data_IF_089916581138
#
_entry.id   IF_089916581138
#
_cell.length_a   1.000
_cell.length_b   1.000
_cell.length_c   1.000
_cell.angle_alpha   90.00
_cell.angle_beta   90.00
_cell.angle_gamma   90.00
#
_symmetry.space_group_name_H-M   'P 1'
#
loop_
_entity.id
_entity.type
_entity.pdbx_description
1 polymer ?
#
# COMPACT_ATOMS: atom_id res chain seq x y z
N UNK A 1 26.27 -19.28 -57.94
CA UNK A 1 26.24 -18.38 -58.06
C UNK A 1 25.65 -18.03 -56.64
N UNK A 2 26.72 -17.65 -55.81
CA UNK A 2 25.91 -16.62 -54.69
C UNK A 2 26.56 -15.61 -54.27
N UNK A 3 25.18 -14.88 -53.90
CA UNK A 3 25.66 -13.40 -53.93
C UNK A 3 26.17 -12.92 -52.29
N UNK A 4 27.55 -12.17 -52.78
CA UNK A 4 28.53 -11.51 -51.40
C UNK A 4 27.72 -10.18 -51.48
N UNK A 5 27.45 -10.67 -49.88
CA UNK A 5 26.93 -9.64 -49.16
C UNK A 5 28.32 -8.96 -48.28
N UNK A 6 28.91 -7.62 -48.40
CA UNK A 6 30.28 -7.94 -47.93
C UNK A 6 29.99 -6.83 -46.91
N UNK A 7 29.72 -7.92 -45.40
CA UNK A 7 29.21 -7.17 -44.09
C UNK A 7 30.74 -6.81 -43.93
N UNK A 8 31.36 -6.02 -44.40
CA UNK A 8 33.19 -5.31 -43.06
C UNK A 8 32.57 -5.43 -41.68
N UNK A 9 32.85 -6.34 -41.14
CA UNK A 9 32.89 -6.18 -39.33
C UNK A 9 33.94 -5.30 -39.04
N UNK A 10 33.63 -3.94 -39.03
CA UNK A 10 34.25 -2.81 -38.94
C UNK A 10 34.17 -2.00 -37.93
N UNK A 11 35.05 -2.40 -36.44
CA UNK A 11 35.24 -1.71 -35.40
C UNK A 11 34.62 -0.69 -34.41
N UNK A 12 33.74 -1.04 -33.65
CA UNK A 12 34.24 -0.78 -32.46
C UNK A 12 33.06 -1.69 -31.10
N UNK A 13 33.74 -2.26 -30.58
CA UNK A 13 32.85 -3.16 -29.06
C UNK A 13 32.53 -2.45 -28.06
N UNK A 14 32.45 -1.17 -28.17
CA UNK A 14 32.31 0.11 -27.14
C UNK A 14 31.67 1.50 -27.60
N UNK A 15 31.09 1.81 -28.96
CA UNK A 15 30.70 3.09 -29.13
C UNK A 15 29.06 2.90 -29.11
N UNK A 16 29.06 2.85 -27.60
CA UNK A 16 27.08 3.66 -27.41
C UNK A 16 26.94 4.69 -28.61
N UNK A 17 25.48 4.96 -28.96
CA UNK A 17 25.12 5.77 -29.60
C UNK A 17 25.36 7.19 -28.42
N UNK A 18 25.47 8.25 -29.20
CA UNK A 18 25.53 9.55 -28.59
C UNK A 18 24.47 9.69 -27.97
N UNK A 19 23.39 9.26 -27.89
CA UNK A 19 22.09 9.46 -27.31
C UNK A 19 22.24 8.82 -26.18
N UNK A 20 23.04 7.99 -25.89
CA UNK A 20 22.63 6.63 -24.99
C UNK A 20 22.77 7.03 -23.56
N UNK A 21 23.21 8.42 -23.19
CA UNK A 21 23.47 9.17 -22.22
C UNK A 21 22.78 10.30 -22.03
N UNK A 22 21.69 10.41 -22.69
CA UNK A 22 21.13 11.56 -22.60
C UNK A 22 19.60 11.39 -22.09
N UNK A 23 19.38 12.88 -20.96
CA UNK A 23 18.34 12.40 -19.95
C UNK A 23 16.89 11.64 -20.70
N UNK A 24 15.84 11.20 -20.17
CA UNK A 24 14.98 10.64 -20.57
C UNK A 24 13.63 12.06 -21.21
N UNK A 25 13.46 11.70 -22.21
CA UNK A 25 12.86 13.00 -22.82
C UNK A 25 11.24 13.46 -21.74
N UNK A 26 11.31 14.55 -21.33
CA UNK A 26 9.82 14.75 -20.92
C UNK A 26 9.00 14.46 -20.97
N UNK A 27 7.53 13.58 -20.30
CA UNK A 27 6.77 13.19 -20.62
C UNK A 27 5.97 14.45 -21.36
N UNK A 28 5.72 15.44 -21.28
CA UNK A 28 4.95 16.54 -21.60
C UNK A 28 5.06 16.66 -23.63
N UNK A 29 6.65 16.42 -23.52
CA UNK A 29 6.63 16.42 -25.04
C UNK A 29 7.09 14.87 -25.84
N UNK A 30 7.06 14.01 -25.14
CA UNK A 30 7.06 12.66 -25.32
C UNK A 30 5.67 11.93 -26.07
N UNK A 31 4.52 12.61 -25.35
CA UNK A 31 3.51 12.72 -25.42
C UNK A 31 1.91 13.89 -24.67
N UNK A 32 2.19 14.24 -25.70
CA UNK A 32 1.37 15.98 -25.79
C UNK A 32 -0.03 15.79 -25.67
N UNK A 33 -0.31 14.87 -25.68
CA UNK A 33 -1.71 14.43 -25.98
C UNK A 33 -2.40 14.07 -24.58
N UNK A 34 -1.94 13.48 -24.07
CA UNK A 34 -2.42 13.34 -22.86
C UNK A 34 -1.59 13.75 -21.14
N UNK A 35 -1.89 14.48 -20.04
CA UNK A 35 -1.62 14.74 -18.90
C UNK A 35 -1.30 13.66 -18.08
N UNK A 36 0.01 13.58 -17.58
CA UNK A 36 0.74 12.78 -16.62
C UNK A 36 0.09 12.74 -15.03
N UNK A 37 0.23 11.48 -14.52
CA UNK A 37 -0.04 12.00 -13.02
C UNK A 37 0.54 12.77 -11.96
N UNK A 38 1.91 13.04 -12.86
CA UNK A 38 2.06 14.45 -11.79
C UNK A 38 1.19 15.90 -11.70
N UNK A 39 0.50 15.59 -12.34
CA UNK A 39 -0.67 16.88 -12.18
C UNK A 39 -2.25 15.96 -12.13
N UNK A 40 -2.07 15.40 -10.89
CA UNK A 40 -3.07 14.36 -10.65
C UNK A 40 -5.06 15.40 -10.83
N UNK A 41 -5.86 14.56 -11.29
CA UNK A 41 -7.02 14.67 -11.70
C UNK A 41 -7.90 14.61 -10.61
N UNK A 42 -9.25 15.52 -10.10
CA UNK A 42 -9.04 16.57 -10.13
C UNK A 42 -8.86 17.39 -8.91
N UNK A 43 -7.52 17.03 -7.61
CA UNK A 43 -7.23 17.32 -7.05
C UNK A 43 -6.12 17.85 -7.17
N UNK A 44 -6.47 19.50 -7.49
CA UNK A 44 -5.49 20.16 -7.40
C UNK A 44 -5.62 20.73 -5.65
N UNK A 45 -4.91 20.54 -4.83
CA UNK A 45 -4.52 21.92 -3.33
C UNK A 45 -3.25 21.52 -3.15
N UNK A 46 -2.36 20.45 -3.42
CA UNK A 46 -1.25 20.31 -2.28
C UNK A 46 0.28 19.98 -2.44
N UNK A 47 0.32 19.69 -3.82
CA UNK A 47 1.56 19.40 -4.36
C UNK A 47 1.97 17.82 -4.15
N UNK A 48 1.40 17.41 -4.13
CA UNK A 48 1.39 15.75 -3.21
C UNK A 48 1.68 15.15 -4.61
N UNK A 49 1.52 15.32 -5.91
CA UNK A 49 1.32 14.31 -6.83
C UNK A 49 2.90 14.52 -7.57
N UNK A 50 3.63 15.55 -7.81
CA UNK A 50 4.54 15.40 -8.62
C UNK A 50 5.88 14.74 -8.39
N UNK A 51 6.09 14.12 -7.02
CA UNK A 51 7.39 13.84 -6.95
C UNK A 51 7.12 12.32 -6.56
N UNK A 52 6.20 11.51 -6.77
CA UNK A 52 5.77 9.96 -6.65
C UNK A 52 5.98 9.38 -7.85
N UNK A 53 6.02 9.77 -8.55
CA UNK A 53 6.61 8.63 -10.03
C UNK A 53 8.41 8.33 -9.63
N UNK A 54 9.27 9.85 -9.33
CA UNK A 54 10.28 9.26 -8.88
C UNK A 54 11.09 8.58 -8.09
N UNK A 55 9.86 8.61 -6.76
CA UNK A 55 10.16 8.21 -5.58
C UNK A 55 9.90 6.58 -5.32
N UNK A 56 9.06 6.83 -6.20
CA UNK A 56 8.49 4.58 -6.98
C UNK A 56 9.39 4.08 -7.42
N UNK A 57 10.10 5.05 -8.76
CA UNK A 57 10.61 4.14 -9.59
C UNK A 57 12.10 3.89 -8.71
N UNK A 58 12.73 4.97 -8.04
CA UNK A 58 13.85 4.69 -7.04
C UNK A 58 13.65 3.78 -5.79
N UNK A 59 12.22 3.27 -5.56
CA UNK A 59 11.96 2.55 -4.47
C UNK A 59 12.44 3.23 -2.63
N UNK A 60 12.45 4.50 -2.99
CA UNK A 60 12.73 5.36 -2.13
C UNK A 60 11.22 6.02 -1.15
N UNK A 61 11.44 6.12 0.26
CA UNK A 61 10.49 7.09 0.93
C UNK A 61 10.86 8.65 1.14
N UNK A 62 9.74 9.32 0.94
CA UNK A 62 9.94 11.08 0.76
C UNK A 62 9.94 11.44 2.34
N UNK A 63 10.95 11.48 2.96
CA UNK A 63 10.93 11.61 4.43
C UNK A 63 10.31 13.16 4.07
N UNK A 64 10.35 14.41 3.80
CA UNK A 64 9.69 15.59 3.36
C UNK A 64 8.27 15.35 3.68
N UNK A 65 7.25 14.38 3.48
CA UNK A 65 6.20 14.22 3.37
C UNK A 65 5.41 14.26 4.82
N UNK A 66 6.27 13.63 5.45
CA UNK A 66 6.10 13.19 7.42
C UNK A 66 5.25 14.42 7.56
N UNK A 67 6.21 15.26 7.94
CA UNK A 67 5.46 16.50 8.72
C UNK A 67 4.27 17.09 8.28
N UNK A 68 4.00 17.12 7.03
CA UNK A 68 2.78 17.53 5.98
C UNK A 68 1.79 16.25 6.48
N UNK A 69 2.09 15.39 6.15
CA UNK A 69 0.98 14.06 6.64
C UNK A 69 0.23 14.53 8.00
N UNK A 70 1.85 14.53 9.45
CA UNK A 70 1.46 14.78 10.82
C UNK A 70 0.22 16.07 11.05
N UNK A 71 0.13 17.25 10.03
CA UNK A 71 -0.30 18.74 10.01
C UNK A 71 -1.74 18.25 9.53
N UNK A 72 -1.99 17.39 8.41
CA UNK A 72 -3.17 16.77 8.09
C UNK A 72 -3.93 16.17 9.50
N UNK A 73 -3.28 15.23 10.23
CA UNK A 73 -3.86 15.02 11.78
C UNK A 73 -4.52 13.70 11.44
N UNK A 74 -4.15 12.58 10.17
CA UNK A 74 -4.42 11.27 9.41
C UNK A 74 -3.70 10.59 9.96
N UNK A 75 -2.80 10.58 11.13
CA UNK A 75 -1.80 10.10 11.81
C UNK A 75 -2.68 9.60 13.23
N UNK A 76 -3.23 8.33 13.18
CA UNK A 76 -4.09 8.09 15.03
C UNK A 76 -5.50 8.09 14.99
N UNK A 77 -6.26 8.46 13.69
CA UNK A 77 -7.48 8.87 14.19
C UNK A 77 -8.67 7.94 14.51
N UNK A 78 -7.92 6.51 15.30
CA UNK A 78 -8.98 5.93 15.70
C UNK A 78 -8.41 5.59 17.08
N UNK A 79 -7.28 6.26 17.53
CA UNK A 79 -6.81 5.77 18.58
C UNK A 79 -7.30 6.93 20.03
N UNK A 80 -7.95 6.25 20.84
CA UNK A 80 -8.63 6.85 22.35
C UNK A 80 -7.34 7.40 23.18
N UNK A 81 -5.93 7.53 22.39
CA UNK A 81 -4.43 8.01 23.64
C UNK A 81 -4.45 9.33 22.99
N UNK A 82 -4.72 10.17 23.38
CA UNK A 82 -4.23 12.06 23.43
C UNK A 82 -2.85 11.90 23.69
N UNK A 83 -2.84 13.43 23.54
CA UNK A 83 -1.63 13.94 24.41
C UNK A 83 -2.58 14.57 25.38
N UNK A 84 -1.79 14.66 26.33
CA UNK A 84 -2.32 15.09 27.80
C UNK A 84 -2.78 16.60 27.53
N UNK A 85 -4.07 17.45 27.08
CA UNK A 85 -4.38 18.75 27.16
C UNK A 85 -5.39 19.14 26.31
N UNK A 86 -6.48 17.83 25.78
CA UNK A 86 -7.77 18.46 24.98
C UNK A 86 -9.27 17.63 25.50
N UNK A 87 -8.80 18.12 26.57
CA UNK A 87 -9.82 16.45 27.54
C UNK A 87 -11.26 16.90 27.71
N UNK A 88 -12.30 18.07 26.88
CA UNK A 88 -13.16 19.00 26.99
C UNK A 88 -13.65 19.22 26.31
N UNK A 89 -13.47 18.82 24.69
CA UNK A 89 -14.24 20.09 23.24
C UNK A 89 -14.14 18.64 22.29
N UNK A 90 -15.22 17.91 21.67
CA UNK A 90 -15.26 17.11 20.89
C UNK A 90 -15.17 15.53 21.18
N UNK A 91 -16.11 15.09 22.52
CA UNK A 91 -16.26 14.13 22.77
C UNK A 91 -17.73 13.17 21.77
N UNK A 92 -17.74 14.14 20.63
CA UNK A 92 -18.70 13.73 19.36
C UNK A 92 -17.85 14.23 18.05
N UNK A 93 -18.51 12.83 17.22
CA UNK A 93 -17.97 12.70 16.14
C UNK A 93 -16.51 12.88 14.97
N UNK A 94 -16.12 11.47 15.09
CA UNK A 94 -15.41 10.74 13.78
C UNK A 94 -15.15 9.24 14.05
N UNK A 95 -16.60 9.10 12.90
CA UNK A 95 -17.12 7.76 12.77
C UNK A 95 -15.49 6.94 12.37
N UNK A 96 -15.59 5.54 12.23
CA UNK A 96 -14.88 4.91 11.69
C UNK A 96 -14.56 4.90 10.14
N UNK A 97 -16.32 5.74 9.94
CA UNK A 97 -16.41 5.86 8.34
C UNK A 97 -16.10 7.17 7.64
N UNK A 98 -15.58 7.81 8.43
CA UNK A 98 -14.47 9.29 7.82
C UNK A 98 -13.46 8.94 8.22
N UNK A 99 -12.84 8.15 8.99
CA UNK A 99 -11.57 7.48 8.68
C UNK A 99 -11.02 7.30 7.15
N UNK A 100 -12.17 5.93 7.12
CA UNK A 100 -12.11 5.36 5.78
C UNK A 100 -12.10 5.98 4.98
N UNK A 101 -13.02 6.88 4.76
CA UNK A 101 -12.82 8.07 4.14
C UNK A 101 -11.71 8.94 3.07
N UNK A 102 -11.00 9.37 4.26
CA UNK A 102 -10.37 9.64 4.39
C UNK A 102 -8.76 9.17 4.34
N UNK A 103 -8.58 7.90 4.44
CA UNK A 103 -7.42 6.61 3.74
C UNK A 103 -7.63 6.41 2.68
N UNK A 104 -9.15 6.09 2.15
CA UNK A 104 -9.60 6.32 0.57
C UNK A 104 -8.92 7.71 -0.40
N UNK A 105 -9.17 8.96 -0.09
CA UNK A 105 -8.94 9.91 -0.42
C UNK A 105 -7.65 10.32 -0.66
N UNK A 106 -6.27 9.73 0.29
CA UNK A 106 -4.93 9.51 0.52
C UNK A 106 -4.62 8.35 -0.38
N UNK A 107 -5.45 7.35 -0.76
CA UNK A 107 -5.19 5.97 -1.23
C UNK A 107 -5.72 6.12 -3.01
N UNK A 108 -6.34 7.48 -3.46
CA UNK A 108 -6.53 7.83 -4.77
C UNK A 108 -5.47 8.19 -4.98
N UNK A 109 -4.23 9.22 -4.67
CA UNK A 109 -3.24 9.46 -4.97
C UNK A 109 -2.19 8.17 -4.85
N UNK A 110 -1.58 7.67 -3.64
CA UNK A 110 -0.93 6.37 -3.61
C UNK A 110 -1.50 5.96 -2.09
N UNK A 111 -1.16 4.55 -1.93
CA UNK A 111 -1.98 3.54 -0.77
C UNK A 111 -0.57 3.23 -0.22
N UNK A 112 0.26 3.35 -0.72
CA UNK A 112 1.81 3.12 0.23
C UNK A 112 2.17 4.03 1.14
N UNK A 113 1.28 5.46 1.51
CA UNK A 113 1.18 6.61 1.96
C UNK A 113 0.66 6.06 3.62
N UNK A 114 -0.04 5.58 3.49
CA UNK A 114 -1.08 4.44 4.98
C UNK A 114 0.11 3.16 5.46
N UNK A 115 1.06 3.06 5.80
CA UNK A 115 1.61 2.06 6.01
C UNK A 115 1.79 1.80 8.04
N UNK A 116 1.43 0.64 8.19
CA UNK A 116 1.65 -0.13 9.20
C UNK A 116 3.13 -0.06 9.64
N UNK A 117 3.09 0.14 11.24
CA UNK A 117 4.00 -0.58 12.20
C UNK A 117 4.25 -1.86 12.92
N UNK A 118 2.84 -2.59 12.19
CA UNK A 118 3.28 -4.24 12.97
C UNK A 118 3.97 -4.74 12.49
N UNK A 119 4.78 -5.57 13.14
CA UNK A 119 5.58 -6.47 13.17
C UNK A 119 5.12 -8.19 13.63
N UNK A 120 4.08 -8.38 12.20
CA UNK A 120 3.28 -10.02 12.72
C UNK A 120 4.02 -11.02 11.97
N UNK A 121 3.74 -10.57 10.54
CA UNK A 121 4.29 -11.92 9.40
C UNK A 121 5.76 -12.36 9.53
N UNK A 122 5.84 -13.46 9.53
CA UNK A 122 6.83 -14.06 9.47
C UNK A 122 7.63 -15.11 8.00
N UNK A 123 8.55 -15.58 7.99
CA UNK A 123 8.98 -16.00 6.81
C UNK A 123 8.37 -17.11 6.38
N UNK A 124 7.92 -18.08 7.37
CA UNK A 124 7.54 -19.16 7.28
C UNK A 124 5.61 -19.06 7.79
N UNK A 125 4.95 -17.50 8.08
CA UNK A 125 3.90 -17.80 8.69
C UNK A 125 3.49 -16.08 8.68
N UNK A 126 2.53 -16.43 7.02
CA UNK A 126 1.98 -15.36 6.27
C UNK A 126 0.38 -15.29 6.52
N UNK A 127 -0.43 -16.36 6.29
CA UNK A 127 -1.81 -16.63 5.88
C UNK A 127 -2.27 -17.30 7.43
N UNK A 128 -1.39 -17.98 7.87
CA UNK A 128 -1.30 -18.56 9.30
C UNK A 128 -0.80 -18.02 10.38
N UNK A 129 -1.26 -16.80 10.76
CA UNK A 129 -0.70 -16.33 11.39
C UNK A 129 -0.57 -16.61 13.45
N UNK A 130 -1.56 -17.19 14.11
CA UNK A 130 -2.10 -18.23 14.79
C UNK A 130 -0.48 -18.98 15.31
N UNK A 131 0.37 -19.31 14.41
CA UNK A 131 1.24 -20.50 14.51
C UNK A 131 2.41 -19.54 14.22
N UNK A 132 2.79 -18.42 14.63
CA UNK A 132 4.20 -17.58 14.67
C UNK A 132 5.55 -18.20 15.71
N UNK A 133 6.37 -18.38 15.30
CA UNK A 133 7.37 -18.94 16.32
C UNK A 133 8.33 -17.69 16.46
N UNK A 134 8.28 -16.46 16.63
CA UNK A 134 8.84 -15.26 17.27
C UNK A 134 8.49 -15.14 18.69
N UNK A 135 9.59 -15.51 19.72
CA UNK A 135 9.21 -15.96 20.57
C UNK A 135 9.31 -14.81 21.90
N UNK A 136 8.62 -14.79 23.06
CA UNK A 136 9.03 -14.16 24.22
C UNK A 136 9.05 -14.47 25.31
N UNK A 137 10.44 -14.65 25.92
CA UNK A 137 10.76 -15.60 27.31
C UNK A 137 10.25 -14.35 28.46
N UNK A 138 9.99 -14.54 29.52
CA UNK A 138 9.85 -13.99 30.58
C UNK A 138 11.36 -13.68 31.32
N UNK A 139 11.64 -13.00 31.97
CA UNK A 139 13.12 -12.48 32.51
C UNK A 139 12.28 -11.95 33.91
N UNK A 140 13.55 -11.62 34.57
CA UNK A 140 13.70 -10.46 36.05
C UNK A 140 13.56 -9.49 35.34
N UNK A 141 12.18 -8.71 35.51
CA UNK A 141 11.73 -7.01 35.02
C UNK A 141 11.56 -7.10 33.51
N UNK A 142 11.30 -8.21 32.68
CA UNK A 142 10.87 -8.22 31.00
C UNK A 142 10.91 -9.08 30.63
N UNK A 143 11.27 -9.01 29.39
CA UNK A 143 10.81 -10.35 28.30
C UNK A 143 12.21 -10.38 27.43
N UNK A 144 12.07 -11.21 26.30
CA UNK A 144 14.02 -11.81 25.60
C UNK A 144 12.66 -12.54 24.86
N UNK A 145 12.97 -11.36 23.53
CA UNK A 145 12.73 -11.47 22.05
C UNK A 145 13.50 -12.46 21.03
N UNK A 146 13.27 -13.47 20.51
CA UNK A 146 13.89 -13.78 19.37
C UNK A 146 13.36 -14.46 18.43
N UNK A 147 14.02 -14.37 17.27
CA UNK A 147 12.45 -14.85 15.85
C UNK A 147 13.14 -14.05 14.85
N UNK A 148 11.72 -13.92 13.83
CA UNK A 148 12.25 -13.35 12.63
C UNK A 148 11.04 -12.77 12.08
N UNK A 149 11.01 -11.15 11.54
CA UNK A 149 9.55 -11.16 10.93
C UNK A 149 10.13 -11.06 9.78
N UNK A 150 9.18 -10.94 8.87
CA UNK A 150 9.11 -10.24 7.49
C UNK A 150 8.35 -9.48 6.52
N UNK A 151 8.24 -8.35 5.50
CA UNK A 151 7.44 -7.85 4.95
C UNK A 151 7.01 -6.28 5.93
N UNK A 152 7.31 -6.37 7.33
CA UNK A 152 7.29 -5.05 7.90
C UNK A 152 7.75 -3.87 7.32
N UNK A 153 6.41 -3.29 7.28
CA UNK A 153 6.47 -1.75 6.61
C UNK A 153 7.12 -1.14 7.18
N UNK A 154 8.01 0.27 6.76
CA UNK A 154 8.82 1.33 7.56
C UNK A 154 9.62 0.76 8.61
N UNK A 155 9.88 -0.36 8.84
CA UNK A 155 10.40 -0.75 10.11
C UNK A 155 11.88 -0.32 9.69
N UNK A 156 12.42 -0.23 8.82
CA UNK A 156 14.08 0.31 8.85
C UNK A 156 14.18 1.92 8.75
N UNK A 157 13.51 2.72 9.71
CA UNK A 157 12.99 4.00 9.90
C UNK A 157 12.39 4.53 11.15
N UNK A 158 11.21 3.59 11.70
CA UNK A 158 10.33 3.56 12.74
C UNK A 158 11.46 3.77 13.81
N UNK A 159 10.53 4.68 14.55
CA UNK A 159 10.88 4.54 16.24
C UNK A 159 10.62 3.69 17.28
N UNK A 160 9.74 3.23 17.15
CA UNK A 160 8.93 1.92 17.27
C UNK A 160 8.44 0.92 16.56
N UNK A 161 8.50 0.07 17.09
CA UNK A 161 8.14 -1.37 16.34
C UNK A 161 7.16 -2.43 17.36
N UNK A 162 5.81 -2.39 16.66
CA UNK A 162 5.24 -3.51 17.49
C UNK A 162 4.95 -5.04 16.97
N UNK A 163 5.68 -5.75 18.07
CA UNK A 163 6.00 -6.89 17.81
C UNK A 163 5.34 -7.79 18.33
N UNK A 164 4.73 -8.74 17.34
CA UNK A 164 3.78 -10.16 17.98
C UNK A 164 5.24 -11.25 18.28
N UNK A 165 4.85 -11.62 19.27
CA UNK A 165 5.75 -12.52 19.87
C UNK A 165 4.80 -13.68 20.45
N UNK A 166 5.48 -15.06 20.59
CA UNK A 166 4.28 -16.56 21.72
C UNK A 166 4.92 -16.00 22.87
N UNK A 167 4.07 -15.95 23.84
CA UNK A 167 4.86 -16.28 25.17
C UNK A 167 5.08 -17.43 25.45
N UNK A 168 6.40 -18.21 25.92
CA UNK A 168 6.77 -19.06 26.28
C UNK A 168 6.23 -20.09 27.58
N UNK A 169 5.83 -19.30 28.14
CA UNK A 169 4.57 -19.58 29.58
C UNK A 169 3.60 -19.56 29.13
N UNK A 170 2.96 -19.17 28.38
CA UNK A 170 1.11 -19.11 28.53
C UNK A 170 0.98 -20.19 27.14
N UNK A 171 2.24 -19.93 25.83
CA UNK A 171 2.26 -20.48 24.34
C UNK A 171 0.74 -19.32 23.84
N UNK A 172 0.56 -18.57 24.14
CA UNK A 172 -0.19 -17.13 23.57
C UNK A 172 0.40 -16.36 22.93
N UNK A 173 0.03 -15.40 21.79
CA UNK A 173 0.15 -14.36 21.22
C UNK A 173 0.40 -13.09 22.14
N UNK A 174 1.38 -12.87 22.41
CA UNK A 174 1.11 -11.30 22.79
C UNK A 174 2.00 -9.90 21.99
N UNK A 175 1.59 -8.75 22.10
CA UNK A 175 2.01 -7.66 21.66
C UNK A 175 3.36 -6.73 22.34
N UNK A 176 4.69 -6.61 22.14
CA UNK A 176 5.59 -6.38 23.15
C UNK A 176 5.58 -4.62 21.86
N UNK A 177 6.85 -3.71 22.70
CA UNK A 177 6.86 -2.32 21.62
C UNK A 177 8.39 -2.79 21.53
N UNK A 178 9.08 -2.36 20.81
CA UNK A 178 10.75 -2.95 20.66
C UNK A 178 10.72 -1.04 20.57
N UNK A 179 11.92 -0.63 20.88
CA UNK A 179 12.39 0.55 20.31
C UNK A 179 13.56 0.17 19.68
N UNK A 180 13.71 1.23 18.34
CA UNK A 180 14.51 1.74 17.72
C UNK A 180 16.18 1.68 17.94
N UNK A 181 17.01 0.67 17.75
CA UNK A 181 18.19 0.29 18.31
C UNK A 181 18.55 -0.10 19.57
N UNK A 182 17.61 -0.96 19.91
CA UNK A 182 17.27 -1.96 20.88
C UNK A 182 18.33 -2.88 20.48
N UNK A 183 19.32 -3.42 21.67
CA UNK A 183 20.45 -4.62 21.20
C UNK A 183 20.07 -5.66 20.71
N UNK A 184 20.29 -6.70 19.77
CA UNK A 184 20.25 -7.30 19.05
C UNK A 184 18.82 -7.49 18.40
N UNK A 185 18.30 -5.90 17.89
CA UNK A 185 17.40 -5.56 17.12
C UNK A 185 17.94 -5.37 15.75
N UNK A 186 17.84 -6.29 14.23
CA UNK A 186 17.97 -5.78 12.75
C UNK A 186 17.40 -5.85 11.96
N UNK A 187 16.70 -4.70 11.44
CA UNK A 187 15.87 -4.08 10.48
C UNK A 187 16.68 -3.76 8.96
N UNK A 188 16.34 -4.67 7.99
CA UNK A 188 16.94 -4.94 6.37
C UNK A 188 15.95 -4.73 5.65
N UNK A 189 15.74 -3.53 4.50
CA UNK A 189 15.59 -3.54 3.64
C UNK A 189 15.04 -4.30 2.66
N UNK A 190 13.70 -4.83 2.41
CA UNK A 190 13.50 -5.54 1.52
C UNK A 190 14.02 -4.74 -0.20
N UNK A 191 14.68 -5.54 -0.99
CA UNK A 191 15.06 -4.89 -2.03
C UNK A 191 14.43 -5.81 -3.44
N UNK A 192 14.12 -5.02 -4.75
CA UNK A 192 13.36 -5.91 -5.73
C UNK A 192 12.17 -6.10 -5.54
N UNK A 193 11.39 -5.38 -4.74
CA UNK A 193 9.95 -4.78 -4.63
C UNK A 193 9.17 -4.59 -6.30
N UNK A 194 7.96 -5.07 -6.63
CA UNK A 194 7.63 -4.77 -8.10
C UNK A 194 6.50 -4.11 -7.68
N UNK A 195 6.19 -3.78 -6.65
CA UNK A 195 5.05 -3.24 -5.62
C UNK A 195 5.14 -2.44 -4.37
N UNK A 196 4.70 -1.38 -4.26
CA UNK A 196 4.19 -0.83 -2.65
C UNK A 196 5.84 -0.42 -2.37
N UNK A 197 6.63 0.19 -4.19
CA UNK A 197 8.03 0.12 -3.33
C UNK A 197 8.73 1.37 -2.67
N UNK A 198 8.04 2.42 -3.12
CA UNK A 198 8.21 3.53 -1.37
C UNK A 198 7.88 3.23 -0.11
N UNK A 199 7.04 2.02 0.04
CA UNK A 199 6.99 1.51 1.51
C UNK A 199 8.33 0.61 1.68
N UNK A 200 9.50 1.06 2.64
CA UNK A 200 10.52 0.59 3.19
C UNK A 200 10.13 -0.48 4.00
N UNK A 201 9.38 -1.32 3.67
CA UNK A 201 9.29 -2.91 3.58
C UNK A 201 10.66 -3.64 4.44
N UNK A 202 10.61 -4.46 5.37
CA UNK A 202 12.17 -5.15 5.68
C UNK A 202 11.72 -6.28 6.42
N UNK A 203 12.70 -7.04 6.48
CA UNK A 203 13.10 -8.08 7.63
C UNK A 203 13.32 -7.70 8.62
N UNK A 204 13.06 -8.28 9.95
CA UNK A 204 13.21 -7.84 11.11
C UNK A 204 14.36 -8.96 11.74
N UNK A 205 15.68 -9.12 12.30
CA UNK A 205 15.71 -9.48 13.24
C UNK A 205 16.04 -9.60 14.59
N UNK A 206 15.24 -10.75 15.29
CA UNK A 206 15.63 -10.29 16.67
C UNK A 206 16.19 -11.43 17.40
N UNK A 207 17.21 -10.88 18.28
CA UNK A 207 18.52 -11.39 18.63
C UNK A 207 18.33 -11.55 20.03
N UNK A 208 17.94 -12.36 21.10
CA UNK A 208 17.82 -11.62 22.65
C UNK A 208 16.98 -10.73 22.74
N UNK A 209 16.43 -9.80 22.52
CA UNK A 209 15.53 -8.13 22.32
C UNK A 209 15.80 -8.31 23.58
N UNK A 210 15.87 -7.58 24.66
CA UNK A 210 15.44 -7.02 25.66
C UNK A 210 13.93 -6.23 25.67
N UNK A 211 13.10 -6.22 26.10
CA UNK A 211 11.46 -5.58 26.33
C UNK A 211 11.34 -5.34 28.06
N UNK A 212 11.10 -4.44 28.23
CA UNK A 212 10.89 -4.09 29.72
C UNK A 212 9.32 -4.69 29.96
N UNK A 213 8.73 -4.57 31.25
CA UNK A 213 7.42 -5.45 31.24
C UNK A 213 6.18 -4.10 30.93
N UNK A 214 6.62 -2.93 30.97
CA UNK A 214 5.79 -1.67 30.65
C UNK A 214 5.61 -1.72 29.49
N UNK A 215 6.69 -2.08 28.92
CA UNK A 215 6.70 -2.14 26.90
C UNK A 215 5.68 -2.93 26.19
N UNK A 216 5.43 -4.16 27.56
CA UNK A 216 4.17 -5.17 26.62
C UNK A 216 2.83 -4.89 27.00
N UNK A 217 2.22 -5.04 25.76
CA UNK A 217 0.90 -4.44 25.51
C UNK A 217 -0.23 -4.94 26.01
N UNK A 218 -1.19 -4.91 27.55
CA UNK A 218 -2.18 -5.92 27.62
C UNK A 218 -3.37 -5.60 26.84
N UNK A 219 -4.23 -6.85 26.90
CA UNK A 219 -5.17 -6.73 26.26
C UNK A 219 -5.42 -7.42 24.57
N UNK A 220 -4.11 -7.14 24.02
CA UNK A 220 -3.69 -7.69 22.76
C UNK A 220 -4.41 -9.13 22.00
N UNK A 221 -4.86 -9.70 21.99
CA UNK A 221 -5.34 -10.82 22.00
C UNK A 221 -5.98 -11.22 20.52
N UNK A 222 -6.17 -9.99 19.54
CA UNK A 222 -6.99 -10.61 17.57
C UNK A 222 -6.63 -9.44 16.89
N UNK A 223 -6.69 -9.63 16.10
CA UNK A 223 -6.01 -8.93 14.67
C UNK A 223 -7.73 -8.13 14.40
N UNK A 224 -7.23 -6.70 13.62
CA UNK A 224 -8.51 -6.34 13.22
C UNK A 224 -8.07 -5.31 11.93
N UNK A 225 -7.68 -4.80 10.76
CA UNK A 225 -8.13 -3.78 9.86
C UNK A 225 -8.06 -4.13 8.40
N UNK A 226 -8.72 -3.06 8.25
CA UNK A 226 -9.45 -2.89 6.87
C UNK A 226 -9.51 -1.76 6.25
N UNK A 227 -9.71 -1.85 4.55
CA UNK A 227 -10.06 -0.63 3.87
C UNK A 227 -9.74 -0.15 2.77
N UNK A 228 -8.09 -0.42 2.21
CA UNK A 228 -7.20 0.32 1.13
C UNK A 228 -7.95 0.30 -0.10
N UNK A 229 -8.16 -0.73 -1.09
CA UNK A 229 -8.76 -0.69 -2.49
C UNK A 229 -9.50 0.06 -2.86
N UNK A 230 -10.06 0.58 -2.48
CA UNK A 230 -11.45 1.56 -2.82
C UNK A 230 -10.86 2.88 -3.44
N UNK A 231 -10.25 3.60 -2.69
CA UNK A 231 -9.63 5.21 -3.41
C UNK A 231 -8.79 4.52 -4.58
N UNK A 232 -7.67 3.51 -4.38
CA UNK A 232 -6.77 3.18 -5.77
C UNK A 232 -7.93 3.20 -6.83
N UNK A 233 -8.97 2.34 -6.55
CA UNK A 233 -9.79 1.82 -8.24
C UNK A 233 -10.52 3.60 -8.25
N UNK A 234 -10.76 4.53 -7.20
CA UNK A 234 -11.27 5.50 -7.97
C UNK A 234 -10.00 6.48 -8.69
N UNK A 235 -8.88 6.67 -7.98
CA UNK A 235 -7.92 7.17 -8.44
C UNK A 235 -7.29 6.49 -10.17
N UNK A 236 -7.72 5.51 -10.46
CA UNK A 236 -7.11 4.83 -11.55
C UNK A 236 -8.49 5.38 -12.37
N UNK A 237 -9.76 5.13 -12.31
CA UNK A 237 -11.22 5.74 -13.02
C UNK A 237 -10.80 7.07 -13.30
N UNK A 238 -10.58 7.85 -12.81
CA UNK A 238 -10.28 9.21 -12.34
C UNK A 238 -9.26 9.88 -13.55
N UNK A 239 -8.35 8.85 -13.77
CA UNK A 239 -7.23 8.53 -14.60
C UNK A 239 -7.40 8.47 -16.26
N UNK A 240 -8.00 7.39 -16.13
CA UNK A 240 -8.64 6.62 -17.21
C UNK A 240 -9.64 7.72 -18.15
N UNK A 241 -10.52 8.26 -17.50
CA UNK A 241 -11.27 9.37 -17.52
C UNK A 241 -10.79 10.38 -18.28
N UNK A 242 -9.81 11.35 -17.69
CA UNK A 242 -9.29 12.18 -18.10
C UNK A 242 -8.16 11.77 -19.41
N UNK A 243 -7.94 10.47 -19.49
CA UNK A 243 -7.12 10.32 -20.17
C UNK A 243 -7.85 9.77 -21.87
N UNK A 244 -8.73 9.28 -21.59
CA UNK A 244 -9.63 9.04 -22.72
C UNK A 244 -10.18 10.24 -23.80
N UNK A 245 -10.78 11.23 -22.90
CA UNK A 245 -11.42 12.26 -23.17
C UNK A 245 -9.89 13.15 -23.62
N UNK A 246 -8.85 13.20 -23.25
CA UNK A 246 -7.52 14.18 -23.82
C UNK A 246 -6.73 13.30 -25.25
N UNK A 247 -6.89 12.06 -25.29
CA UNK A 247 -6.51 11.54 -26.14
C UNK A 247 -6.72 11.30 -27.19
N UNK A 248 -6.63 11.18 -28.50
CA UNK A 248 -7.82 10.81 -30.10
C UNK A 248 -6.60 9.73 -30.42
N UNK A 249 -7.55 9.14 -31.11
CA UNK A 249 -7.60 7.85 -32.15
C UNK A 249 -8.33 8.40 -33.33
N UNK A 250 -8.31 7.45 -34.30
CA UNK A 250 -9.28 7.36 -35.78
C UNK A 250 -9.94 8.92 -35.84
N UNK A 251 -9.31 10.19 -35.44
CA UNK A 251 -10.46 11.74 -35.44
C UNK A 251 -11.21 11.58 -34.11
N UNK A 252 -11.33 10.92 -33.71
CA UNK A 252 -11.91 11.47 -32.41
C UNK A 252 -11.33 10.88 -30.92
N UNK A 253 -11.67 11.86 -29.93
CA UNK A 253 -11.40 11.22 -28.19
C UNK A 253 -11.66 9.73 -28.14
N UNK A 254 -10.78 9.23 -27.15
CA UNK A 254 -11.20 7.79 -27.13
C UNK A 254 -12.45 7.35 -26.31
N UNK A 255 -12.51 8.48 -25.59
CA UNK A 255 -14.00 8.37 -24.72
C UNK A 255 -15.17 8.59 -25.79
N UNK A 256 -14.80 8.64 -26.54
CA UNK A 256 -16.09 7.92 -28.28
C UNK A 256 -16.56 6.99 -28.46
N UNK A 257 -15.80 5.97 -28.19
CA UNK A 257 -16.37 4.64 -28.92
C UNK A 257 -16.53 3.89 -27.50
N UNK A 258 -17.63 3.03 -27.99
CA UNK A 258 -18.42 2.33 -27.08
C UNK A 258 -17.73 1.12 -26.11
N UNK A 259 -16.47 0.51 -26.46
CA UNK A 259 -16.09 0.11 -26.18
C UNK A 259 -15.16 0.18 -25.11
N UNK A 260 -15.12 1.73 -24.73
CA UNK A 260 -13.97 2.26 -24.06
C UNK A 260 -14.96 3.00 -23.30
N UNK A 261 -16.15 3.38 -23.10
CA UNK A 261 -17.73 3.47 -22.86
C UNK A 261 -17.69 2.46 -21.50
N UNK A 262 -18.14 1.14 -22.13
CA UNK A 262 -18.16 0.20 -21.32
C UNK A 262 -17.38 -0.48 -20.35
N UNK A 263 -16.05 0.21 -20.45
CA UNK A 263 -14.76 -0.73 -19.47
C UNK A 263 -15.09 0.51 -18.33
N UNK A 264 -15.60 1.93 -18.66
CA UNK A 264 -15.23 2.87 -17.75
C UNK A 264 -17.05 2.80 -17.29
N UNK A 265 -18.07 2.12 -17.72
CA UNK A 265 -18.96 1.93 -16.78
C UNK A 265 -19.01 1.18 -15.86
N UNK A 266 -18.27 -0.39 -16.54
CA UNK A 266 -17.99 -1.21 -15.50
C UNK A 266 -17.19 -1.62 -14.62
N UNK A 267 -16.39 -0.54 -14.42
CA UNK A 267 -14.91 0.08 -13.39
C UNK A 267 -16.08 0.99 -12.41
N UNK A 268 -16.53 1.98 -12.85
CA UNK A 268 -17.56 2.65 -12.04
C UNK A 268 -18.38 2.09 -10.96
N UNK A 269 -19.37 0.98 -11.78
CA UNK A 269 -20.13 0.02 -11.11
C UNK A 269 -19.23 -0.91 -10.10
N UNK A 270 -18.24 -1.12 -10.00
CA UNK A 270 -17.79 -2.38 -9.74
C UNK A 270 -17.21 -0.96 -8.41
N UNK A 271 -16.70 0.37 -8.10
CA UNK A 271 -16.42 1.21 -7.32
C UNK A 271 -17.92 1.83 -6.30
N UNK A 272 -19.20 2.28 -7.11
CA UNK A 272 -19.85 2.23 -5.98
C UNK A 272 -20.17 1.06 -5.09
N UNK A 273 -20.82 -0.12 -6.38
CA UNK A 273 -20.19 -1.17 -5.38
C UNK A 273 -19.46 -1.20 -3.96
N UNK A 274 -17.91 -1.20 -4.40
CA UNK A 274 -17.62 -1.61 -3.20
C UNK A 274 -17.04 -0.39 -1.58
N UNK A 275 -17.54 0.87 -2.50
CA UNK A 275 -18.01 1.69 -1.65
C UNK A 275 -18.91 1.91 -0.79
N UNK A 276 -20.17 0.79 -1.20
CA UNK A 276 -21.26 0.53 -0.78
C UNK A 276 -20.85 -0.10 0.74
N UNK A 277 -20.14 -1.49 0.52
CA UNK A 277 -19.99 -3.07 1.01
C UNK A 277 -19.02 -2.45 2.19
N UNK A 278 -17.84 -1.48 1.73
CA UNK A 278 -17.12 -0.79 2.72
C UNK A 278 -18.02 -0.19 3.46
N UNK A 279 -18.94 0.90 3.18
CA UNK A 279 -19.61 1.74 4.52
C UNK A 279 -20.38 1.43 5.00
N UNK A 280 -21.15 -0.24 4.87
CA UNK A 280 -21.77 -1.05 5.59
C UNK A 280 -21.34 -2.24 6.84
N UNK A 281 -19.62 -1.83 6.40
CA UNK A 281 -18.60 -2.76 7.61
C UNK A 281 -18.18 -1.66 8.19
N UNK A 282 -18.40 -0.54 7.60
CA UNK A 282 -18.03 0.77 8.93
C UNK A 282 -19.48 1.22 9.75
N UNK A 283 -20.47 1.02 9.56
CA UNK A 283 -21.84 0.87 10.08
C UNK A 283 -21.97 -0.39 11.17
N UNK A 284 -21.66 -1.53 10.54
CA UNK A 284 -21.62 -2.54 11.76
C UNK A 284 -20.70 -2.25 12.50
N UNK A 285 -19.38 -1.90 12.65
CA UNK A 285 -17.98 -1.91 12.94
C UNK A 285 -18.74 -0.92 14.47
N UNK A 286 -19.12 0.06 13.98
CA UNK A 286 -19.76 1.60 14.56
C UNK A 286 -20.65 0.62 16.03
N UNK A 287 -21.50 -0.26 15.15
CA UNK A 287 -22.23 -0.54 16.13
C UNK A 287 -22.02 -1.95 16.82
N UNK A 288 -20.63 -2.39 17.33
CA UNK A 288 -19.56 -3.13 17.67
C UNK A 288 -20.87 -4.63 17.48
N UNK A 289 -21.23 -5.03 16.07
CA UNK A 289 -21.77 -6.32 15.64
C UNK A 289 -21.49 -6.75 14.22
N UNK A 290 -19.92 -6.39 14.24
CA UNK A 290 -19.13 -6.52 13.06
C UNK A 290 -18.54 -7.91 13.50
N UNK A 291 -18.55 -9.15 12.57
CA UNK A 291 -18.04 -10.07 13.19
C UNK A 291 -16.63 -10.45 12.09
N UNK A 292 -15.68 -11.20 12.05
CA UNK A 292 -14.74 -11.41 11.58
C UNK A 292 -15.14 -12.05 10.26
N UNK A 293 -16.29 -12.75 10.38
CA UNK A 293 -16.81 -13.20 9.10
C UNK A 293 -16.91 -12.05 8.13
N UNK A 294 -17.66 -10.95 8.79
CA UNK A 294 -17.84 -9.75 7.91
C UNK A 294 -16.52 -8.82 7.22
N UNK A 295 -15.55 -8.92 8.43
CA UNK A 295 -14.64 -7.89 7.80
C UNK A 295 -13.44 -8.73 6.86
N UNK A 296 -13.48 -10.09 6.75
CA UNK A 296 -13.36 -10.75 5.78
C UNK A 296 -13.73 -11.16 4.90
N UNK A 297 -15.04 -11.13 4.54
CA UNK A 297 -15.97 -10.75 3.16
C UNK A 297 -15.53 -9.56 2.06
N UNK A 298 -15.92 -8.58 3.57
CA UNK A 298 -15.36 -7.07 2.79
C UNK A 298 -13.82 -6.70 2.36
N UNK A 299 -12.59 -7.50 2.95
CA UNK A 299 -11.10 -7.31 2.22
C UNK A 299 -11.07 -8.53 1.15
N UNK A 300 -11.94 -9.67 1.15
CA UNK A 300 -11.53 -10.61 0.27
C UNK A 300 -12.12 -9.95 -1.17
N UNK A 301 -13.39 -9.92 -1.18
CA UNK A 301 -14.40 -9.16 -2.29
C UNK A 301 -13.96 -7.91 -2.74
N UNK A 302 -13.90 -6.73 -2.11
CA UNK A 302 -13.23 -5.32 -2.11
C UNK A 302 -11.94 -5.46 -2.83
N UNK A 303 -10.83 -6.33 -2.72
CA UNK A 303 -9.88 -6.74 -2.94
C UNK A 303 -10.02 -6.95 -4.73
N UNK A 304 -10.67 -8.46 -4.70
CA UNK A 304 -11.03 -8.93 -5.94
C UNK A 304 -11.17 -7.95 -6.90
N UNK A 305 -12.14 -7.43 -6.54
CA UNK A 305 -13.40 -6.00 -7.21
C UNK A 305 -12.27 -4.99 -7.88
N UNK A 306 -11.74 -4.47 -6.98
CA UNK A 306 -10.32 -3.69 -7.33
C UNK A 306 -9.50 -3.93 -8.47
N UNK A 307 -8.83 -5.53 -8.23
CA UNK A 307 -8.08 -6.14 -9.02
C UNK A 307 -8.59 -5.67 -10.44
N UNK A 308 -10.00 -6.53 -10.62
CA UNK A 308 -10.45 -6.25 -12.12
C UNK A 308 -10.87 -5.14 -12.80
N UNK A 309 -11.13 -4.16 -11.61
CA UNK A 309 -11.51 -2.53 -12.44
C UNK A 309 -9.96 -1.91 -12.71
N UNK A 310 -8.70 -2.13 -11.72
CA UNK A 310 -7.69 -1.56 -12.49
C UNK A 310 -7.03 -2.52 -13.66
N UNK A 311 -7.45 -3.60 -13.67
CA UNK A 311 -6.91 -4.67 -15.28
C UNK A 311 -7.54 -3.56 -16.48
N UNK A 312 -8.91 -3.36 -16.48
CA UNK A 312 -9.72 -2.85 -16.85
C UNK A 312 -8.97 -1.11 -17.52
N UNK A 313 -8.83 -0.52 -16.17
CA UNK A 313 -7.86 0.57 -16.72
C UNK A 313 -6.44 0.30 -17.57
N UNK A 314 -5.93 -0.45 -17.18
CA UNK A 314 -4.74 -0.64 -17.79
C UNK A 314 -4.83 -0.88 -19.56
N UNK A 315 -5.74 -1.85 -19.59
CA UNK A 315 -6.20 -2.13 -21.34
C UNK A 315 -6.61 -0.11 -21.52
N UNK A 316 -7.73 0.16 -21.20
CA UNK A 316 -7.89 1.76 -21.40
C UNK A 316 -6.73 2.79 -22.27
N UNK A 317 -5.46 2.86 -21.36
CA UNK A 317 -4.22 3.34 -21.50
C UNK A 317 -3.41 2.86 -22.08
N UNK A 318 -3.94 1.58 -23.05
CA UNK A 318 -2.85 0.62 -23.71
C UNK A 318 -1.73 0.95 -23.79
N UNK A 319 -0.76 1.20 -24.17
CA UNK A 319 0.99 1.28 -23.98
C UNK A 319 1.30 2.16 -22.67
N UNK A 320 0.30 3.82 -22.76
CA UNK A 320 1.32 3.72 -21.67
C UNK A 320 0.37 3.58 -19.78
N UNK A 321 -0.37 2.90 -19.74
CA UNK A 321 -0.95 2.08 -18.75
C UNK A 321 -0.14 1.63 -18.19
N UNK A 322 1.05 0.85 -18.84
CA UNK A 322 2.25 0.16 -18.53
C UNK A 322 3.48 1.10 -17.82
N UNK A 323 3.56 2.41 -17.74
CA UNK A 323 4.27 3.63 -16.97
C UNK A 323 3.94 4.02 -15.49
N UNK A 324 4.48 4.09 -14.60
CA UNK A 324 4.71 4.69 -13.56
C UNK A 324 4.21 6.15 -13.74
N UNK A 325 3.98 7.05 -14.48
CA UNK A 325 3.90 8.26 -15.07
C UNK A 325 1.93 8.35 -15.12
N UNK A 326 2.08 7.66 -15.55
CA UNK A 326 0.31 7.23 -15.89
C UNK A 326 -0.59 6.82 -14.86
N UNK A 327 -0.05 6.36 -13.43
CA UNK A 327 -0.38 5.69 -12.13
C UNK A 327 -1.21 4.31 -12.26
N UNK A 328 -1.41 3.49 -13.16
CA UNK A 328 -1.97 2.86 -13.58
C UNK A 328 -1.21 1.55 -13.08
N UNK A 329 -0.31 1.57 -14.01
CA UNK A 329 0.47 0.34 -13.45
C UNK A 329 1.16 0.51 -12.26
N UNK A 330 1.45 0.80 -11.32
CA UNK A 330 1.98 1.29 -10.04
C UNK A 330 0.77 0.75 -9.24
N UNK A 331 -0.57 0.95 -9.82
CA UNK A 331 -1.61 0.73 -8.63
C UNK A 331 -2.30 -1.40 -9.16
N UNK A 332 -2.00 -1.24 -10.25
CA UNK A 332 -2.29 -2.68 -10.63
C UNK A 332 -1.18 -3.66 -9.91
N UNK A 333 0.01 -3.33 -9.65
CA UNK A 333 0.77 -3.83 -9.10
C UNK A 333 0.81 -4.49 -7.61
N UNK A 334 0.02 -3.10 -6.85
CA UNK A 334 -0.34 -2.99 -5.61
C UNK A 334 -1.53 -4.06 -5.32
N UNK A 335 -2.53 -4.07 -6.05
CA UNK A 335 -3.38 -4.96 -5.64
C UNK A 335 -3.31 -6.50 -5.60
N UNK A 336 -2.15 -6.60 -6.13
CA UNK A 336 -1.72 -7.90 -6.75
C UNK A 336 -1.20 -8.60 -5.39
N UNK A 337 -0.63 -7.87 -4.34
CA UNK A 337 -0.29 -8.51 -3.69
C UNK A 337 -1.01 -9.23 -1.75
N UNK A 338 -2.15 -8.35 -1.90
CA UNK A 338 -3.26 -8.97 -1.01
C UNK A 338 -4.31 -10.09 -1.07
N UNK A 339 -3.46 -11.01 -1.81
CA UNK A 339 -4.85 -12.60 -1.93
C UNK A 339 -4.68 -13.30 -1.26
N UNK A 340 -3.87 -13.51 0.10
CA UNK A 340 -3.52 -14.26 0.78
C UNK A 340 -4.04 -14.33 2.21
N UNK A 341 -3.80 -13.20 2.82
CA UNK A 341 -3.43 -13.22 4.40
C UNK A 341 -4.60 -13.76 5.53
N UNK A 342 -5.35 -13.67 5.20
CA UNK A 342 -6.60 -13.93 5.51
C UNK A 342 -8.10 -14.84 5.57
N UNK A 343 -7.64 -15.88 4.52
CA UNK A 343 -8.55 -17.07 3.92
C UNK A 343 -9.05 -17.85 5.08
N UNK A 344 -7.89 -18.24 6.15
CA UNK A 344 -7.71 -19.04 7.04
C UNK A 344 -9.13 -18.86 7.89
N UNK A 345 -9.36 -17.47 8.45
CA UNK A 345 -10.18 -17.36 9.55
C UNK A 345 -12.11 -17.53 9.08
N UNK A 346 -12.36 -18.28 7.98
CA UNK A 346 -13.25 -18.54 7.32
C UNK A 346 -13.92 -20.48 7.91
N UNK A 347 -12.44 -21.07 8.04
CA UNK A 347 -12.47 -22.57 8.27
C UNK A 347 -12.95 -22.48 9.81
N UNK A 348 -12.91 -22.23 10.48
CA UNK A 348 -13.44 -22.33 12.10
C UNK A 348 -14.89 -21.92 12.49
N UNK A 349 -15.58 -21.90 11.45
CA UNK A 349 -17.05 -21.25 11.09
C UNK A 349 -17.99 -21.68 10.35
N UNK A 350 -17.53 -22.82 9.87
CA UNK A 350 -18.43 -23.54 8.54
C UNK A 350 -18.08 -25.08 9.56
#
# INVERSE_FOLDING_TARGET
MALHSNFQDGTDKNDKPSYFNSPPLDVSVAFPQATPASVFPPSERDGRSPIMAEYWEKAEFPFEIVPKLAHLGIAGYNTKVGPILFFWVLDVLVSLTTSAIANAEVARVDASVSTFLLALTEPDYGSDVSHVNTTARMVGGGWILDGQKRWIGNNTFADVLVVFARNTTTNQINGYIVKKDSPGLTATKIANKIGVRMVQNGDILLKNVFVPDEDRLPGLNSFLDTSKPIGISMGVYDMCLRYLKERNQFGAPLAAFQINQQKLAQMLGKIQAMTLVGWRLCKLYDKGTMTPGHASLGKSWITLRARETVALGLELLGGSGMLADFLVAKVLILCSQNKNTFVNSFKKHI
#
